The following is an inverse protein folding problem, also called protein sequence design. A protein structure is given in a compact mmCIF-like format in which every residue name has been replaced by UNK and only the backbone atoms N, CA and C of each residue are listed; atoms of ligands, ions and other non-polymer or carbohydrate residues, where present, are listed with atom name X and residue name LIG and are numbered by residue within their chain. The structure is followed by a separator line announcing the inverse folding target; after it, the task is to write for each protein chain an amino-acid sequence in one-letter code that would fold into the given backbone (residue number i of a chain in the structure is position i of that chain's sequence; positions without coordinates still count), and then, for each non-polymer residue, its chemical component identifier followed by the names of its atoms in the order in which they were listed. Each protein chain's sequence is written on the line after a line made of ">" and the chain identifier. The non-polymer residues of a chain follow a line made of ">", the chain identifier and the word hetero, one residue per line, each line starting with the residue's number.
data_IF_370269483709
#
_entry.id   IF_370269483709
#
_cell.length_a   1.000
_cell.length_b   1.000
_cell.length_c   1.000
_cell.angle_alpha   90.00
_cell.angle_beta   90.00
_cell.angle_gamma   90.00
#
_symmetry.space_group_name_H-M   'P 1'
#
loop_
_entity.id
_entity.type
_entity.pdbx_description
1 polymer ?
#
# COMPACT_ATOMS: atom_id res chain seq x y z
N UNK A 1 15.28 -16.06 5.69
CA UNK A 1 15.80 -17.35 6.13
C UNK A 1 16.96 -16.72 7.01
N UNK A 2 16.80 -17.63 7.98
CA UNK A 2 17.89 -17.15 9.36
C UNK A 2 18.98 -17.81 9.24
N UNK A 3 20.23 -17.56 10.22
CA UNK A 3 21.11 -18.12 9.75
C UNK A 3 21.65 -18.88 11.46
N UNK A 4 20.95 -18.13 12.05
CA UNK A 4 21.43 -19.67 13.27
C UNK A 4 20.07 -20.25 13.30
N UNK A 5 19.31 -21.21 14.36
CA UNK A 5 18.55 -21.64 15.06
C UNK A 5 17.64 -20.73 15.38
N UNK A 6 16.16 -20.37 15.16
CA UNK A 6 15.51 -19.50 16.49
C UNK A 6 14.32 -20.08 16.54
N UNK A 7 13.84 -20.11 18.18
CA UNK A 7 12.47 -19.98 18.46
C UNK A 7 11.65 -19.32 17.83
N UNK A 8 10.64 -20.00 17.45
CA UNK A 8 9.28 -18.92 16.79
C UNK A 8 8.66 -18.35 17.99
N UNK A 9 8.79 -18.63 19.43
CA UNK A 9 8.53 -17.74 20.68
C UNK A 9 9.93 -16.47 20.96
N UNK A 10 10.83 -16.87 20.55
CA UNK A 10 11.69 -16.14 20.20
C UNK A 10 11.59 -14.56 19.69
N UNK A 11 11.49 -15.18 18.03
CA UNK A 11 11.32 -14.39 17.15
C UNK A 11 9.69 -13.56 17.04
N UNK A 12 8.83 -14.15 17.71
CA UNK A 12 7.27 -13.51 17.91
C UNK A 12 7.83 -12.23 18.63
N UNK A 13 8.45 -12.52 20.43
CA UNK A 13 8.87 -11.22 20.92
C UNK A 13 9.27 -10.02 20.13
N UNK A 14 10.30 -10.31 19.18
CA UNK A 14 11.08 -9.86 18.70
C UNK A 14 10.11 -8.87 17.57
N UNK A 15 9.46 -9.21 16.66
CA UNK A 15 8.39 -8.66 15.85
C UNK A 15 7.29 -7.75 16.40
N UNK A 16 7.16 -7.91 17.79
CA UNK A 16 5.94 -7.72 18.27
C UNK A 16 7.22 -6.31 19.18
N UNK A 17 7.98 -6.27 19.30
CA UNK A 17 8.90 -5.01 19.61
C UNK A 17 9.50 -4.00 18.29
N UNK A 18 9.06 -4.38 16.92
CA UNK A 18 9.25 -3.72 16.14
C UNK A 18 8.04 -3.13 15.58
N UNK A 19 6.75 -3.31 15.88
CA UNK A 19 5.34 -2.61 15.90
C UNK A 19 5.43 -1.67 16.15
N UNK A 20 4.88 -0.55 15.69
CA UNK A 20 4.98 0.84 15.74
C UNK A 20 6.06 1.45 15.02
N UNK A 21 6.62 3.00 15.74
CA UNK A 21 7.77 3.21 14.74
C UNK A 21 8.79 2.82 14.75
N UNK A 22 9.32 2.81 13.68
CA UNK A 22 10.77 2.16 13.33
C UNK A 22 11.48 3.48 12.39
N UNK A 23 12.58 3.30 12.53
CA UNK A 23 13.44 3.90 11.70
C UNK A 23 13.77 2.91 10.69
N UNK A 24 13.97 3.31 9.21
CA UNK A 24 14.35 2.35 8.21
C UNK A 24 14.99 3.30 7.48
N UNK A 25 15.90 2.66 6.23
CA UNK A 25 16.87 2.76 5.41
C UNK A 25 16.95 2.54 3.77
N UNK A 26 17.09 2.99 3.00
CA UNK A 26 16.53 2.84 2.06
C UNK A 26 17.94 1.59 1.77
N UNK A 27 17.92 0.95 1.45
CA UNK A 27 19.10 -0.13 0.80
C UNK A 27 19.95 1.03 -0.18
N UNK A 28 20.98 0.67 -0.25
CA UNK A 28 22.76 0.82 -0.68
C UNK A 28 22.64 0.35 -2.04
N UNK A 29 21.40 0.01 -2.99
CA UNK A 29 21.64 -0.05 -4.41
C UNK A 29 20.33 0.31 -4.69
N UNK A 30 19.34 0.96 -3.62
CA UNK A 30 18.00 1.85 -4.06
C UNK A 30 18.44 2.83 -5.16
N UNK A 31 17.84 3.61 -6.19
CA UNK A 31 17.84 4.58 -6.67
C UNK A 31 17.25 5.30 -5.99
N UNK A 32 16.98 5.68 -4.86
CA UNK A 32 16.87 6.78 -3.42
C UNK A 32 17.48 6.92 -2.99
N UNK A 33 18.02 8.77 -2.69
CA UNK A 33 18.90 9.10 -1.76
C UNK A 33 18.91 8.10 -0.05
N UNK A 34 19.62 7.60 0.23
CA UNK A 34 19.81 6.50 1.69
C UNK A 34 19.68 8.03 2.74
N UNK A 35 18.73 8.27 3.30
CA UNK A 35 18.56 8.45 4.25
C UNK A 35 17.47 7.82 5.51
N UNK A 36 17.84 8.32 6.47
CA UNK A 36 16.88 7.67 7.33
C UNK A 36 15.34 8.00 7.55
N UNK A 37 14.41 7.08 7.61
CA UNK A 37 13.33 7.97 7.36
C UNK A 37 12.40 7.23 8.49
N UNK A 38 11.21 7.95 9.30
CA UNK A 38 10.29 7.00 10.20
C UNK A 38 9.64 6.69 9.28
N UNK A 39 8.92 5.06 10.03
CA UNK A 39 7.90 4.38 9.27
C UNK A 39 7.41 3.78 10.09
N UNK A 40 6.19 3.23 10.06
CA UNK A 40 5.06 2.83 11.53
C UNK A 40 4.60 1.75 10.39
N UNK A 41 4.85 0.23 11.28
CA UNK A 41 4.93 -1.16 11.39
C UNK A 41 3.48 -0.73 12.39
N UNK A 42 2.29 -1.60 11.34
CA UNK A 42 0.95 -1.70 11.66
C UNK A 42 1.02 -2.79 12.57
N UNK A 43 1.63 -3.88 12.17
CA UNK A 43 1.26 -5.09 12.71
C UNK A 43 2.31 -6.17 11.82
N UNK A 44 3.07 -6.96 12.78
CA UNK A 44 3.84 -8.41 12.25
C UNK A 44 3.15 -9.27 12.91
N UNK A 45 3.13 -10.72 11.86
CA UNK A 45 2.96 -11.73 12.57
C UNK A 45 3.30 -12.98 11.41
N UNK A 46 3.71 -13.75 12.74
CA UNK A 46 4.48 -15.46 11.75
C UNK A 46 3.06 -15.89 11.12
N UNK A 47 3.26 -16.53 9.80
CA UNK A 47 2.12 -16.91 9.46
C UNK A 47 2.20 -18.69 8.71
N UNK A 48 3.40 -18.59 8.63
CA UNK A 48 4.20 -20.23 8.81
C UNK A 48 5.91 -20.44 8.92
N UNK A 49 6.38 -21.39 9.16
CA UNK A 49 7.65 -21.39 9.93
C UNK A 49 8.39 -23.26 9.13
N UNK A 50 9.02 -23.10 8.40
CA UNK A 50 10.03 -24.21 8.51
C UNK A 50 10.74 -24.58 9.60
N UNK A 51 10.96 -24.75 10.28
CA UNK A 51 11.79 -25.41 11.79
C UNK A 51 13.16 -26.12 11.07
N UNK A 52 13.15 -27.03 10.55
CA UNK A 52 14.09 -27.60 9.79
C UNK A 52 15.38 -26.79 8.79
N UNK A 53 14.73 -26.06 7.72
CA UNK A 53 15.49 -24.82 6.97
C UNK A 53 15.73 -23.74 7.92
N UNK A 54 15.25 -23.41 8.70
CA UNK A 54 15.16 -22.31 9.70
C UNK A 54 14.43 -20.72 8.77
N UNK A 55 13.26 -21.15 7.82
CA UNK A 55 12.55 -20.36 6.92
C UNK A 55 11.50 -19.87 8.19
N UNK A 56 11.02 -18.81 7.81
CA UNK A 56 9.89 -17.84 8.46
C UNK A 56 9.17 -17.01 7.34
N UNK A 57 8.04 -17.43 7.41
CA UNK A 57 6.86 -16.41 6.81
C UNK A 57 6.27 -15.30 7.16
N UNK A 58 6.40 -14.22 7.01
CA UNK A 58 5.63 -13.66 7.98
C UNK A 58 5.01 -12.55 7.29
N UNK A 59 4.45 -12.12 7.51
CA UNK A 59 2.81 -10.85 7.30
C UNK A 59 3.21 -9.76 8.14
N UNK A 60 3.40 -8.63 7.34
CA UNK A 60 3.71 -7.14 7.55
C UNK A 60 2.37 -6.13 6.94
N UNK A 61 2.32 -5.48 7.68
CA UNK A 61 1.27 -4.40 7.30
C UNK A 61 1.99 -3.20 7.84
N UNK A 62 2.37 -2.37 6.79
CA UNK A 62 3.11 -1.14 7.23
C UNK A 62 3.13 -0.02 6.11
N UNK A 63 3.35 1.21 6.54
CA UNK A 63 3.15 2.61 5.96
C UNK A 63 4.13 2.60 4.45
N UNK A 64 3.17 2.56 3.08
CA UNK A 64 4.11 3.02 2.06
C UNK A 64 5.70 3.89 2.10
N UNK A 65 6.53 3.22 1.11
CA UNK A 65 8.22 3.35 1.65
C UNK A 65 8.63 2.24 2.53
N UNK A 66 8.66 2.14 3.14
CA UNK A 66 8.78 0.65 4.05
C UNK A 66 9.60 -0.39 3.25
N UNK A 67 11.21 -0.65 3.63
CA UNK A 67 12.34 -1.34 2.84
C UNK A 67 12.12 -2.38 3.82
N UNK A 68 11.43 -3.40 2.93
CA UNK A 68 11.58 -5.05 3.81
C UNK A 68 12.43 -5.06 3.92
N UNK A 69 13.52 -5.36 3.01
CA UNK A 69 15.45 -5.55 2.75
C UNK A 69 15.51 -5.53 4.14
N UNK A 70 15.87 -4.58 4.27
CA UNK A 70 16.44 -3.75 5.46
C UNK A 70 16.21 -3.86 6.67
N UNK A 71 14.35 -4.14 6.79
CA UNK A 71 13.64 -4.51 8.18
C UNK A 71 13.63 -6.06 8.28
N UNK A 72 14.48 -6.70 7.07
CA UNK A 72 14.91 -8.16 7.70
C UNK A 72 16.13 -8.27 7.92
N UNK A 73 17.48 -7.44 7.23
CA UNK A 73 18.66 -7.25 7.62
C UNK A 73 18.12 -6.51 9.38
N UNK A 74 17.60 -5.81 9.78
CA UNK A 74 17.70 -5.71 11.52
C UNK A 74 16.93 -6.71 11.92
N UNK A 75 16.50 -6.92 11.76
CA UNK A 75 15.65 -8.63 12.36
C UNK A 75 16.76 -9.09 12.65
N UNK A 76 17.71 -9.74 11.23
CA UNK A 76 18.74 -10.41 11.90
C UNK A 76 19.63 -10.21 12.52
N UNK A 77 20.15 -8.63 12.72
CA UNK A 77 20.83 -8.11 13.54
C UNK A 77 20.46 -8.10 14.72
N UNK A 78 19.61 -8.30 15.20
CA UNK A 78 18.36 -7.91 16.35
C UNK A 78 18.51 -9.13 17.28
N UNK A 79 18.55 -10.34 16.50
CA UNK A 79 18.63 -11.41 16.91
C UNK A 79 20.29 -11.94 16.96
N UNK A 80 21.03 -11.54 16.84
CA UNK A 80 22.60 -11.63 16.33
C UNK A 80 22.85 -12.61 15.61
N UNK A 81 21.94 -13.00 14.26
CA UNK A 81 22.64 -13.85 13.34
C UNK A 81 22.36 -12.99 12.08
N UNK A 82 22.52 -13.97 10.94
CA UNK A 82 22.04 -13.31 9.70
C UNK A 82 20.54 -13.13 9.34
N UNK A 83 20.11 -12.84 9.03
CA UNK A 83 18.50 -12.45 7.80
C UNK A 83 18.56 -12.67 6.60
N UNK A 84 18.38 -13.29 5.95
CA UNK A 84 18.09 -13.44 4.24
C UNK A 84 16.32 -13.18 3.82
N UNK A 85 16.25 -12.69 3.12
CA UNK A 85 14.65 -12.25 2.61
C UNK A 85 15.22 -13.07 1.20
N UNK A 86 14.62 -13.94 1.50
CA UNK A 86 14.59 -15.04 0.22
C UNK A 86 13.00 -14.92 -0.98
N UNK A 87 12.00 -14.13 -0.67
CA UNK A 87 10.92 -14.37 -1.24
C UNK A 87 10.20 -13.27 -0.47
N UNK A 88 9.66 -12.42 -1.52
CA UNK A 88 9.35 -10.99 -1.30
C UNK A 88 7.24 -11.15 -2.02
N UNK A 89 6.39 -10.86 -1.15
CA UNK A 89 5.26 -10.79 -1.80
C UNK A 89 4.64 -9.51 -1.72
N UNK A 90 3.42 -8.95 -2.31
CA UNK A 90 2.98 -7.46 -2.12
C UNK A 90 1.40 -8.05 -2.50
N UNK A 91 0.88 -8.54 -1.28
CA UNK A 91 -0.73 -8.48 -1.21
C UNK A 91 -2.14 -7.76 -1.17
N UNK A 92 -1.56 -6.74 -0.90
CA UNK A 92 -2.17 -5.22 -0.73
C UNK A 92 -1.28 -3.81 -0.75
N UNK A 93 -2.16 -3.23 -1.70
CA UNK A 93 -1.51 -1.45 -1.64
C UNK A 93 -2.63 -0.87 -1.89
N UNK A 94 -3.11 0.10 -0.55
CA UNK A 94 -4.31 0.92 -0.43
C UNK A 94 -4.98 -0.10 -0.91
N UNK A 95 -6.28 0.05 -1.50
CA UNK A 95 -7.44 -0.87 -1.97
C UNK A 95 -7.27 -1.53 -2.79
N UNK A 96 -5.87 -1.83 -3.53
CA UNK A 96 -5.44 -2.92 -4.06
C UNK A 96 -5.02 -3.86 -3.80
N UNK A 97 -5.91 -5.17 -4.36
CA UNK A 97 -4.94 -6.64 -3.54
C UNK A 97 -5.53 -7.61 -4.79
N UNK A 98 -4.79 -9.00 -4.23
CA UNK A 98 -5.34 -9.87 -5.64
C UNK A 98 -6.16 -10.16 -6.06
N UNK A 99 -7.61 -9.86 -5.71
CA UNK A 99 -8.81 -9.99 -6.14
C UNK A 99 -9.28 -8.86 -7.26
N UNK A 100 -8.56 -7.87 -7.19
CA UNK A 100 -8.74 -6.57 -8.29
C UNK A 100 -7.55 -6.59 -9.42
N UNK A 101 -6.62 -7.63 -8.85
CA UNK A 101 -5.67 -7.37 -10.08
C UNK A 101 -5.90 -8.25 -11.06
N UNK A 102 -4.80 -7.81 -12.28
CA UNK A 102 -4.82 -8.73 -13.62
C UNK A 102 -3.72 -9.03 -13.88
N UNK A 103 -3.76 -10.17 -14.81
CA UNK A 103 -2.37 -10.79 -15.52
C UNK A 103 -1.95 -9.49 -16.34
N UNK A 104 -0.46 -9.34 -16.76
CA UNK A 104 0.26 -8.85 -17.78
C UNK A 104 -0.58 -9.10 -19.62
N UNK A 105 -0.51 -10.72 -19.18
CA UNK A 105 -1.30 -11.52 -20.48
C UNK A 105 -3.06 -10.69 -20.52
N UNK A 106 -3.56 -11.09 -19.48
CA UNK A 106 -4.92 -10.36 -19.81
C UNK A 106 -4.84 -8.84 -20.21
N UNK A 107 -4.12 -7.75 -19.96
CA UNK A 107 -4.02 -6.45 -20.37
C UNK A 107 -3.72 -6.53 -21.95
N UNK A 108 -2.67 -7.61 -21.90
CA UNK A 108 -1.60 -7.30 -23.36
C UNK A 108 -2.99 -7.85 -24.52
N UNK A 109 -4.14 -9.00 -24.16
CA UNK A 109 -4.94 -9.63 -24.44
C UNK A 109 -6.34 -8.56 -24.72
N UNK A 110 -6.58 -8.02 -23.72
CA UNK A 110 -7.71 -6.68 -24.03
C UNK A 110 -6.88 -5.80 -24.85
N UNK A 111 -5.92 -5.13 -24.83
CA UNK A 111 -4.96 -3.91 -25.82
C UNK A 111 -5.23 -4.67 -26.75
N UNK A 112 -5.02 -5.32 -27.08
CA UNK A 112 -4.81 -6.41 -28.53
C UNK A 112 -6.42 -6.02 -29.10
N UNK A 113 -7.29 -6.64 -28.67
CA UNK A 113 -8.97 -6.37 -29.21
C UNK A 113 -9.11 -5.26 -29.41
N UNK A 114 -8.67 -4.35 -28.25
CA UNK A 114 -8.89 -2.52 -28.40
C UNK A 114 -8.34 -2.32 -29.88
N UNK A 115 -7.01 -2.66 -30.28
CA UNK A 115 -6.44 -1.80 -31.36
C UNK A 115 -6.81 -3.06 -32.50
N UNK A 116 -7.18 -4.25 -32.91
CA UNK A 116 -7.26 -4.55 -33.81
C UNK A 116 -8.43 -4.82 -33.94
N UNK A 117 -9.20 -4.71 -33.11
CA UNK A 117 -11.28 -5.21 -33.33
C UNK A 117 -11.90 -3.59 -33.25
N UNK A 118 -11.34 -2.76 -32.32
CA UNK A 118 -12.14 -1.85 -31.86
C UNK A 118 -12.97 -2.36 -30.60
N UNK A 119 -12.63 -3.05 -30.08
CA UNK A 119 -13.43 -3.90 -28.92
C UNK A 119 -12.50 -3.26 -27.66
N UNK A 120 -13.23 -2.47 -26.83
CA UNK A 120 -12.65 -1.75 -25.87
C UNK A 120 -13.59 -2.84 -24.38
N UNK A 121 -14.44 -3.44 -24.61
CA UNK A 121 -15.27 -4.17 -23.46
C UNK A 121 -14.33 -5.14 -22.55
N UNK A 122 -13.25 -5.97 -22.87
CA UNK A 122 -12.36 -6.67 -22.10
C UNK A 122 -10.99 -4.84 -21.56
N UNK A 123 -10.78 -4.45 -21.90
CA UNK A 123 -10.05 -2.98 -21.24
C UNK A 123 -10.49 -2.34 -20.32
N UNK A 124 -12.12 -2.05 -20.47
CA UNK A 124 -12.66 -1.35 -19.70
C UNK A 124 -13.26 -2.38 -18.31
N UNK A 125 -13.12 -3.54 -18.80
CA UNK A 125 -12.89 -4.79 -17.32
C UNK A 125 -11.98 -4.46 -16.42
N UNK A 126 -10.88 -4.54 -16.94
CA UNK A 126 -9.38 -4.90 -16.24
C UNK A 126 -8.63 -3.06 -15.77
N UNK A 127 -9.18 -2.22 -16.23
CA UNK A 127 -8.63 -0.52 -15.61
C UNK A 127 -10.04 0.17 -14.96
N UNK A 128 -9.17 0.16 -13.50
CA UNK A 128 -10.46 0.90 -12.67
C UNK A 128 -10.55 2.22 -12.78
N UNK A 129 -11.41 2.53 -12.57
CA UNK A 129 -11.64 4.34 -12.42
C UNK A 129 -10.96 4.93 -11.25
N UNK A 130 -10.28 5.95 -11.30
CA UNK A 130 -9.70 6.65 -10.43
C UNK A 130 -10.16 6.92 -9.43
N UNK A 131 -11.87 6.89 -9.66
CA UNK A 131 -12.71 7.23 -8.17
C UNK A 131 -12.24 5.98 -7.12
N UNK A 132 -12.01 4.60 -8.04
CA UNK A 132 -12.03 3.28 -7.12
C UNK A 132 -10.73 3.68 -6.03
N UNK A 133 -9.82 4.46 -6.15
CA UNK A 133 -8.91 4.97 -5.38
C UNK A 133 -9.00 5.81 -4.12
N UNK A 134 -10.41 7.06 -4.40
CA UNK A 134 -10.70 7.43 -3.36
C UNK A 134 -11.81 7.08 -2.34
N UNK A 135 -12.24 5.40 -2.52
CA UNK A 135 -13.30 5.61 -1.74
C UNK A 135 -13.16 5.24 0.00
N UNK A 136 -12.18 5.41 0.45
CA UNK A 136 -11.58 5.76 1.62
C UNK A 136 -11.86 6.96 2.20
N UNK A 137 -11.91 8.22 1.46
CA UNK A 137 -11.54 9.48 1.90
C UNK A 137 -13.20 10.09 2.35
N UNK A 138 -13.60 10.93 2.81
CA UNK A 138 -14.95 11.54 3.31
C UNK A 138 -15.32 12.49 1.98
N UNK A 139 -16.77 12.22 1.66
CA UNK A 139 -16.65 12.73 0.56
C UNK A 139 -17.76 14.53 0.91
N UNK A 140 -17.40 15.27 -0.02
CA UNK A 140 -18.21 16.53 0.24
C UNK A 140 -18.82 16.51 -1.34
N UNK A 141 -20.64 16.48 -1.65
CA UNK A 141 -21.23 16.26 -2.68
C UNK A 141 -21.13 18.01 -3.28
N UNK A 142 -21.25 18.75 -3.97
CA UNK A 142 -20.99 20.02 -4.65
C UNK A 142 -21.78 20.08 -6.23
N UNK A 143 -22.06 21.80 -5.87
CA UNK A 143 -23.28 21.54 -6.88
C UNK A 143 -22.16 21.82 -8.09
N UNK A 144 -23.11 21.80 -9.89
CA UNK A 144 -21.97 21.87 -10.41
C UNK A 144 -21.14 23.11 -10.98
N UNK A 145 -22.17 24.15 -10.51
CA UNK A 145 -21.60 25.33 -10.76
C UNK A 145 -20.41 26.04 -9.76
N UNK A 146 -19.80 24.72 -8.64
CA UNK A 146 -19.28 24.87 -7.46
C UNK A 146 -18.26 24.39 -8.03
N UNK A 147 -18.31 23.23 -8.85
CA UNK A 147 -17.53 22.29 -9.03
C UNK A 147 -16.61 22.66 -10.23
N UNK A 148 -17.03 23.45 -10.99
CA UNK A 148 -16.67 24.48 -12.08
C UNK A 148 -15.86 25.85 -11.52
N UNK A 149 -16.58 25.82 -10.69
CA UNK A 149 -15.12 27.29 -10.21
C UNK A 149 -14.05 26.77 -9.35
N UNK A 150 -14.15 25.72 -8.89
CA UNK A 150 -13.07 25.09 -8.05
C UNK A 150 -11.97 24.30 -9.23
N UNK A 151 -12.56 23.47 -10.42
CA UNK A 151 -11.71 23.16 -11.72
C UNK A 151 -10.48 24.19 -12.05
N UNK A 152 -11.19 25.71 -12.10
CA UNK A 152 -10.26 26.75 -12.07
C UNK A 152 -9.32 27.49 -10.85
N UNK A 153 -9.71 26.54 -9.63
CA UNK A 153 -9.34 27.08 -8.96
C UNK A 153 -9.61 27.84 -7.85
N UNK A 154 -10.79 28.29 -7.46
CA UNK A 154 -11.50 28.44 -6.69
C UNK A 154 -12.05 28.15 -5.48
N UNK A 155 -11.74 28.73 -4.19
CA UNK A 155 -12.15 28.16 -2.80
C UNK A 155 -13.53 27.72 -2.97
N UNK A 156 -13.83 26.38 -2.07
CA UNK A 156 -15.13 26.05 -2.17
C UNK A 156 -15.95 27.03 -1.18
N UNK A 157 -17.04 27.70 -1.59
CA UNK A 157 -17.91 28.22 -0.79
C UNK A 157 -18.94 27.42 -0.45
N UNK A 158 -19.63 27.63 1.38
CA UNK A 158 -20.77 27.17 1.76
C UNK A 158 -21.85 26.93 0.54
N UNK A 159 -22.70 27.57 0.14
CA UNK A 159 -23.25 27.38 -0.63
C UNK A 159 -23.32 27.06 -1.80
N UNK A 160 -22.78 26.30 -2.05
CA UNK A 160 -21.75 25.28 -3.36
C UNK A 160 -22.03 24.16 -2.98
N UNK A 161 -22.08 23.66 -1.53
CA UNK A 161 -21.77 22.64 -0.94
C UNK A 161 -23.43 21.64 -0.85
N UNK A 162 -23.78 20.91 -1.34
CA UNK A 162 -25.33 19.80 -1.32
C UNK A 162 -25.05 18.91 -0.04
N UNK A 163 -24.12 18.14 0.06
CA UNK A 163 -23.59 17.34 1.32
C UNK A 163 -22.74 17.15 1.85
N UNK A 164 -22.69 16.66 3.36
CA UNK A 164 -20.82 16.16 3.36
C UNK A 164 -21.52 15.23 4.28
N UNK A 165 -19.88 14.58 4.54
CA UNK A 165 -19.96 13.05 5.40
C UNK A 165 -19.88 13.81 6.67
N UNK A 166 -20.92 13.43 8.41
CA UNK A 166 -20.79 13.82 9.19
C UNK A 166 -19.38 14.28 10.09
N UNK A 167 -18.48 13.05 9.80
CA UNK A 167 -17.30 12.95 10.26
C UNK A 167 -15.75 14.17 9.87
N UNK A 168 -16.25 15.22 8.64
CA UNK A 168 -14.88 15.46 8.38
C UNK A 168 -14.78 16.98 9.15
N UNK A 169 -13.47 17.00 9.70
CA UNK A 169 -12.76 17.88 10.60
C UNK A 169 -11.75 18.84 9.46
N UNK A 170 -11.72 20.23 10.14
CA UNK A 170 -10.55 21.27 9.60
C UNK A 170 -8.96 20.26 9.42
N UNK A 171 -8.98 20.52 8.21
CA UNK A 171 -7.68 19.98 7.74
C UNK A 171 -7.48 18.73 6.93
N UNK A 172 -8.73 17.73 6.98
CA UNK A 172 -8.75 16.88 6.15
C UNK A 172 -8.83 16.56 4.68
N UNK A 173 -8.32 15.61 4.17
CA UNK A 173 -8.29 15.70 2.79
C UNK A 173 -9.58 14.73 2.68
N UNK A 174 -10.57 15.33 1.41
CA UNK A 174 -11.80 15.29 1.28
C UNK A 174 -11.84 15.07 -0.36
N UNK A 175 -12.87 14.11 -0.95
CA UNK A 175 -13.14 13.94 -2.14
C UNK A 175 -13.94 14.85 -2.69
N UNK A 176 -14.42 15.91 -3.32
CA UNK A 176 -15.28 16.64 -4.30
C UNK A 176 -15.90 16.03 -4.96
N UNK A 177 -17.49 15.58 -5.11
CA UNK A 177 -18.10 14.98 -6.14
C UNK A 177 -19.12 15.58 -6.56
N UNK A 178 -19.41 15.67 -8.33
CA UNK A 178 -20.29 17.01 -8.38
C UNK A 178 -21.50 16.04 -8.87
N UNK A 179 -22.84 16.67 -8.43
CA UNK A 179 -24.36 15.51 -8.57
C UNK A 179 -24.16 15.12 -9.77
#
# INVERSE_FOLDING_TARGET
>A
KLGRQINATELEKLLKSLTGEIYNVPPLESAVKVRVRTRIIHEMNIIDSDLESNIFTISISCNAGTYIRTLARDIGLMLDTSCELTELHRDQTGSFNQTNACTMQQLTDAVFLWKEHDDDRALRRLIAPVESILGHFPRIVVKDGAAAAISHGAALARPGVVSLNDEIERGDLVVLESL
#
